data_IF_976985806919
#
_entry.id   IF_976985806919
#
_cell.length_a   1.000
_cell.length_b   1.000
_cell.length_c   1.000
_cell.angle_alpha   90.00
_cell.angle_beta   90.00
_cell.angle_gamma   90.00
#
_symmetry.space_group_name_H-M   'P 1'
#
loop_
_entity.id
_entity.type
_entity.pdbx_description
1 polymer ?
#
# COMPACT_ATOMS: atom_id res chain seq x y z
N UNK A 1 -8.18 -4.30 -41.34
CA UNK A 1 -8.50 -3.51 -40.11
C UNK A 1 -9.37 -2.34 -40.59
N UNK A 2 -10.47 -2.34 -39.29
CA UNK A 2 -11.22 -1.32 -39.31
C UNK A 2 -10.65 -0.02 -39.04
N UNK A 3 -10.70 1.12 -39.39
CA UNK A 3 -9.97 2.14 -38.59
C UNK A 3 -11.15 3.13 -38.27
N UNK A 4 -12.73 2.89 -38.48
CA UNK A 4 -13.55 4.02 -38.53
C UNK A 4 -13.81 3.31 -36.84
N UNK A 5 -13.96 2.26 -36.90
CA UNK A 5 -14.06 1.14 -35.29
C UNK A 5 -13.19 1.74 -34.11
N UNK A 6 -11.84 1.65 -34.95
CA UNK A 6 -10.62 2.03 -34.06
C UNK A 6 -11.17 3.45 -33.53
N UNK A 7 -11.02 4.57 -34.65
CA UNK A 7 -11.29 5.99 -33.80
C UNK A 7 -12.85 6.38 -33.20
N UNK A 8 -14.22 5.33 -32.82
CA UNK A 8 -14.75 5.79 -32.54
C UNK A 8 -14.62 5.18 -31.04
N UNK A 9 -13.86 4.20 -30.92
CA UNK A 9 -13.62 3.67 -29.63
C UNK A 9 -12.59 4.39 -28.64
N UNK A 10 -11.46 4.78 -29.48
CA UNK A 10 -10.18 5.70 -28.97
C UNK A 10 -10.84 6.36 -27.83
N UNK A 11 -11.86 7.53 -27.47
CA UNK A 11 -11.84 8.41 -26.60
C UNK A 11 -12.40 7.59 -25.29
N UNK A 12 -13.32 6.35 -25.59
CA UNK A 12 -13.52 5.61 -24.50
C UNK A 12 -12.51 4.52 -23.81
N UNK A 13 -11.45 3.92 -24.76
CA UNK A 13 -10.12 3.99 -23.80
C UNK A 13 -9.27 5.36 -23.39
N UNK A 14 -9.40 6.17 -23.68
CA UNK A 14 -8.93 7.39 -23.08
C UNK A 14 -9.34 7.75 -21.56
N UNK A 15 -10.71 7.83 -21.49
CA UNK A 15 -11.28 7.67 -20.25
C UNK A 15 -10.85 6.63 -19.43
N UNK A 16 -10.87 5.60 -19.88
CA UNK A 16 -10.70 4.45 -19.11
C UNK A 16 -9.24 4.28 -18.45
N UNK A 17 -8.73 4.45 -19.29
CA UNK A 17 -7.11 4.95 -19.09
C UNK A 17 -6.58 6.00 -17.67
N UNK A 18 -7.38 7.22 -17.80
CA UNK A 18 -7.90 7.95 -17.03
C UNK A 18 -8.06 8.03 -15.85
N UNK A 19 -8.85 6.76 -15.91
CA UNK A 19 -9.67 6.41 -14.71
C UNK A 19 -8.99 5.16 -13.95
N UNK A 20 -8.04 4.57 -14.50
CA UNK A 20 -7.44 3.22 -14.57
C UNK A 20 -6.11 4.13 -13.61
N UNK A 21 -5.68 5.47 -14.12
CA UNK A 21 -4.47 5.90 -13.74
C UNK A 21 -4.72 6.85 -12.08
N UNK A 22 -6.26 7.19 -12.54
CA UNK A 22 -6.47 8.12 -11.05
C UNK A 22 -6.85 7.12 -9.69
N UNK A 23 -7.27 5.99 -9.92
CA UNK A 23 -7.38 5.16 -8.67
C UNK A 23 -5.94 4.44 -8.30
N UNK A 24 -5.20 3.91 -9.44
CA UNK A 24 -3.59 3.62 -8.90
C UNK A 24 -2.91 4.73 -8.18
N UNK A 25 -2.97 6.04 -8.43
CA UNK A 25 -1.84 6.90 -8.07
C UNK A 25 -2.62 7.07 -6.24
N UNK A 26 -3.86 7.27 -6.52
CA UNK A 26 -4.57 7.68 -5.07
C UNK A 26 -4.43 6.18 -4.40
N UNK A 27 -4.92 5.03 -4.58
CA UNK A 27 -4.41 3.55 -4.00
C UNK A 27 -2.99 3.87 -3.71
N UNK A 28 -1.83 3.93 -4.73
CA UNK A 28 -0.87 3.52 -4.18
C UNK A 28 -0.33 4.70 -2.87
N UNK A 29 -0.56 6.41 -2.94
CA UNK A 29 -0.30 7.18 -1.91
C UNK A 29 -1.03 6.57 -0.44
N UNK A 30 -1.87 6.03 -0.81
CA UNK A 30 -2.77 6.28 0.56
C UNK A 30 -2.41 4.90 1.00
N UNK A 31 -1.89 3.59 0.17
CA UNK A 31 -1.02 2.03 0.67
C UNK A 31 0.00 2.65 1.25
N UNK A 32 1.20 3.41 0.42
CA UNK A 32 2.37 3.73 0.85
C UNK A 32 2.67 4.62 2.64
N UNK A 33 1.02 5.44 3.04
CA UNK A 33 1.04 6.04 4.36
C UNK A 33 0.58 4.85 5.00
N UNK A 34 -0.29 4.13 4.64
CA UNK A 34 -1.09 3.05 5.82
C UNK A 34 0.13 1.93 5.96
N UNK A 35 0.84 1.22 4.61
CA UNK A 35 1.80 0.21 5.08
C UNK A 35 3.47 1.17 5.98
N UNK A 36 3.44 2.26 5.58
CA UNK A 36 4.49 3.08 6.63
C UNK A 36 3.69 3.27 8.39
N UNK A 37 2.27 3.44 8.56
CA UNK A 37 2.76 3.36 9.62
C UNK A 37 2.38 1.95 10.23
N UNK A 38 1.27 1.18 9.77
CA UNK A 38 1.85 -0.30 10.27
C UNK A 38 3.17 -0.85 10.32
N UNK A 39 4.15 -0.12 9.19
CA UNK A 39 5.54 -1.00 9.84
C UNK A 39 6.06 -0.27 11.41
N UNK A 40 5.97 0.74 11.42
CA UNK A 40 6.13 1.15 12.79
C UNK A 40 5.84 0.95 13.89
N UNK A 41 4.65 1.11 13.83
CA UNK A 41 3.70 0.33 14.85
C UNK A 41 4.26 -0.93 15.54
N UNK A 42 4.16 -1.66 14.12
CA UNK A 42 5.20 -3.25 14.50
C UNK A 42 6.51 -3.11 14.94
N UNK A 43 7.22 -2.41 14.21
CA UNK A 43 8.83 -2.48 14.87
C UNK A 43 8.84 -2.11 16.15
N UNK A 44 8.39 -0.97 16.53
CA UNK A 44 8.04 -0.12 17.73
C UNK A 44 7.22 -1.32 18.71
N UNK A 45 6.49 -1.95 18.28
CA UNK A 45 5.49 -3.09 19.31
C UNK A 45 5.08 -2.05 20.24
N UNK A 46 3.85 -1.51 19.67
CA UNK A 46 2.91 -0.23 20.35
C UNK A 46 1.63 -1.26 20.59
N UNK A 47 2.07 -1.75 21.86
CA UNK A 47 1.07 -2.61 22.45
C UNK A 47 -0.25 -3.35 21.84
N UNK A 48 -1.39 -2.99 21.88
CA UNK A 48 -2.80 -3.20 21.09
C UNK A 48 -2.86 -3.00 19.30
N UNK A 49 -2.11 -1.52 19.32
CA UNK A 49 -2.03 -1.56 17.75
C UNK A 49 -0.82 -2.20 16.64
N UNK A 50 -0.03 -2.81 17.60
CA UNK A 50 0.80 -4.07 17.41
C UNK A 50 0.11 -4.95 16.73
N UNK A 51 -0.88 -5.77 16.96
CA UNK A 51 -1.85 -6.92 17.00
C UNK A 51 -2.63 -6.79 16.15
N UNK A 52 -3.42 -5.26 15.94
CA UNK A 52 -4.25 -4.79 15.02
C UNK A 52 -3.50 -4.68 13.72
N UNK A 53 -2.94 -4.08 13.67
CA UNK A 53 -1.67 -3.62 12.53
C UNK A 53 -1.00 -5.32 11.51
N UNK A 54 -0.69 -6.28 12.50
CA UNK A 54 -0.39 -7.86 12.21
C UNK A 54 -1.55 -8.39 11.45
N UNK A 55 -2.62 -8.34 12.28
CA UNK A 55 -4.18 -8.84 11.77
C UNK A 55 -4.55 -8.63 10.33
N UNK A 56 -4.12 -7.22 10.06
CA UNK A 56 -4.77 -6.27 8.65
C UNK A 56 -3.95 -6.83 8.14
N UNK A 57 -2.38 -6.99 8.02
CA UNK A 57 -1.62 -7.38 7.27
C UNK A 57 -1.79 -9.34 6.36
N UNK A 58 -1.93 -10.18 7.49
CA UNK A 58 -2.47 -11.20 7.97
C UNK A 58 -3.69 -11.22 6.95
N UNK A 59 -4.18 -10.37 7.40
CA UNK A 59 -6.04 -10.50 6.49
C UNK A 59 -5.79 -10.40 4.81
N UNK A 60 -5.39 -8.95 5.25
CA UNK A 60 -5.41 -8.65 2.86
C UNK A 60 -4.40 -9.29 2.65
N UNK A 61 -3.48 -10.07 3.19
CA UNK A 61 -2.62 -10.76 2.33
C UNK A 61 -2.62 -12.31 1.68
N UNK A 62 -3.64 -12.22 2.51
CA UNK A 62 -4.46 -14.14 2.43
C UNK A 62 -6.04 -13.77 1.95
N UNK A 63 -6.05 -12.80 1.72
CA UNK A 63 -7.63 -12.36 1.13
C UNK A 63 -7.48 -12.20 -0.46
N UNK A 64 -8.10 -12.91 -1.50
CA UNK A 64 -7.99 -11.99 -2.85
C UNK A 64 -8.47 -11.24 -3.19
N UNK A 65 -7.84 -9.59 -3.89
CA UNK A 65 -8.59 -8.90 -4.12
C UNK A 65 -9.78 -8.96 -4.45
N UNK A 66 -9.86 -9.42 -5.32
CA UNK A 66 -11.64 -9.92 -6.18
C UNK A 66 -12.66 -10.52 -5.25
N UNK A 67 -12.28 -10.84 -3.93
CA UNK A 67 -13.08 -11.18 -3.12
C UNK A 67 -12.87 -9.91 -1.92
N UNK A 68 -12.56 -9.33 -1.70
CA UNK A 68 -12.39 -7.76 -0.73
C UNK A 68 -13.28 -7.03 -1.63
N UNK A 69 -13.30 -6.90 -3.42
CA UNK A 69 -13.75 -5.61 -4.23
C UNK A 69 -15.45 -6.07 -3.57
N UNK A 70 -15.65 -7.58 -4.00
CA UNK A 70 -16.88 -8.28 -3.82
C UNK A 70 -17.85 -7.76 -2.87
N UNK A 71 -17.30 -7.93 -2.04
CA UNK A 71 -17.47 -7.85 0.02
C UNK A 71 -17.73 -6.41 -0.16
N UNK A 72 -16.80 -5.04 -0.62
CA UNK A 72 -17.33 -4.45 -0.95
C UNK A 72 -18.17 -3.08 -1.47
N UNK A 73 -18.64 -4.39 -2.94
CA UNK A 73 -19.48 -3.77 -3.72
C UNK A 73 -21.15 -4.41 -3.78
N UNK A 74 -20.95 -5.36 -3.32
CA UNK A 74 -22.03 -6.51 -2.93
C UNK A 74 -22.60 -6.43 -1.50
N UNK A 75 -21.18 -6.77 -0.97
CA UNK A 75 -21.27 -6.97 1.44
C UNK A 75 -22.07 -5.73 1.24
N UNK A 76 -21.66 -4.48 1.45
CA UNK A 76 -21.40 -3.37 2.49
C UNK A 76 -23.10 -2.75 2.06
N UNK A 77 -23.00 -2.88 0.37
CA UNK A 77 -24.75 -2.36 0.58
C UNK A 77 -25.89 -2.88 1.37
N UNK A 78 -25.78 -3.71 1.34
CA UNK A 78 -26.88 -5.03 2.40
C UNK A 78 -26.54 -4.61 4.01
N UNK A 79 -25.63 -4.01 4.41
CA UNK A 79 -25.37 -3.40 5.67
C UNK A 79 -25.76 -1.95 5.71
N UNK A 80 -26.37 -1.43 4.43
CA UNK A 80 -26.72 -0.02 4.51
C UNK A 80 -25.68 0.94 4.19
N UNK A 81 -24.69 0.39 4.05
CA UNK A 81 -23.54 0.99 3.16
C UNK A 81 -23.41 0.85 1.68
N UNK A 82 -23.61 1.90 1.17
CA UNK A 82 -23.23 2.15 -0.17
C UNK A 82 -22.14 2.98 -0.76
N UNK A 83 -21.54 2.66 -1.53
CA UNK A 83 -20.06 3.00 -2.13
C UNK A 83 -19.94 3.05 -3.35
N UNK A 84 -19.44 3.78 -4.12
CA UNK A 84 -19.49 3.62 -5.29
C UNK A 84 -17.85 2.66 -6.05
N UNK A 85 -17.82 2.60 -7.59
CA UNK A 85 -17.08 1.61 -7.74
C UNK A 85 -15.67 1.90 -7.67
N UNK A 86 -16.01 3.55 -8.09
CA UNK A 86 -14.40 3.90 -7.98
C UNK A 86 -14.04 4.26 -6.23
N UNK A 87 -14.69 4.45 -5.49
CA UNK A 87 -14.19 4.35 -4.09
C UNK A 87 -13.93 2.94 -3.91
N UNK A 88 -14.91 1.80 -4.42
CA UNK A 88 -14.39 0.41 -3.77
C UNK A 88 -13.09 -0.10 -4.30
N UNK A 89 -12.52 0.35 -5.47
CA UNK A 89 -11.23 0.19 -6.24
C UNK A 89 -10.33 0.90 -5.35
N UNK A 90 -10.38 1.72 -5.04
CA UNK A 90 -9.26 2.42 -4.26
C UNK A 90 -9.21 2.56 -2.68
N UNK A 91 -10.22 1.73 -2.35
CA UNK A 91 -10.53 1.17 -0.78
C UNK A 91 -9.77 -0.09 -0.89
N UNK A 92 -9.53 -0.89 -2.18
CA UNK A 92 -9.68 -2.40 -2.30
C UNK A 92 -8.03 -2.37 -2.18
N UNK A 93 -7.62 -1.54 -3.22
CA UNK A 93 -6.22 -1.55 -3.58
C UNK A 93 -5.72 -1.12 -2.78
N UNK A 94 -5.61 0.05 -1.79
CA UNK A 94 -5.04 0.25 -0.53
C UNK A 94 -5.05 -0.47 0.83
N UNK A 95 -5.84 -0.98 0.75
CA UNK A 95 -6.23 -2.07 1.90
C UNK A 95 -5.36 -3.72 1.56
N UNK A 96 -4.87 -3.78 0.42
CA UNK A 96 -3.71 -4.95 -0.36
C UNK A 96 -2.44 -4.39 -0.75
N UNK A 97 -2.48 -3.15 -0.88
CA UNK A 97 -1.31 -2.35 -1.11
C UNK A 97 -0.92 -2.09 0.15
N UNK A 98 -1.63 -1.25 1.19
CA UNK A 98 -1.06 -1.23 2.41
C UNK A 98 -0.22 -1.82 2.92
N UNK A 99 -0.85 -3.60 3.36
CA UNK A 99 0.01 -4.93 3.78
C UNK A 99 1.11 -4.99 2.94
N UNK A 100 1.34 -4.51 1.45
CA UNK A 100 2.91 -5.30 1.10
C UNK A 100 3.75 -4.25 0.87
N UNK A 101 3.38 -2.78 1.59
CA UNK A 101 4.09 -1.67 1.43
C UNK A 101 4.31 -1.85 3.33
N UNK A 102 3.33 -2.04 4.01
CA UNK A 102 4.08 -2.48 5.43
C UNK A 102 5.37 -3.35 5.84
N UNK A 103 5.27 -4.55 4.88
CA UNK A 103 6.13 -5.20 4.45
C UNK A 103 7.30 -5.01 4.04
N UNK A 104 7.24 -4.29 2.96
CA UNK A 104 8.73 -3.64 2.21
C UNK A 104 9.27 -2.89 2.79
N UNK A 105 8.59 -1.63 4.37
CA UNK A 105 9.19 -0.51 4.95
C UNK A 105 9.76 -1.37 6.11
N UNK A 106 8.81 -2.69 6.89
CA UNK A 106 9.28 -3.60 7.93
C UNK A 106 10.71 -3.94 7.79
N UNK A 107 10.51 -4.50 6.33
CA UNK A 107 12.38 -4.95 6.01
C UNK A 107 13.44 -4.26 5.85
N UNK A 108 12.75 -2.68 4.77
CA UNK A 108 13.98 -1.73 5.55
C UNK A 108 14.59 -1.52 6.63
N UNK A 109 13.41 -1.36 7.60
CA UNK A 109 13.76 -0.91 8.87
C UNK A 109 14.72 -1.98 9.86
N UNK A 110 14.67 -3.40 9.54
CA UNK A 110 15.20 -4.52 10.27
C UNK A 110 17.14 -4.39 9.58
N UNK A 111 16.87 -4.06 8.19
CA UNK A 111 18.18 -4.23 7.91
C UNK A 111 19.26 -3.32 7.89
N UNK A 112 18.98 -2.20 9.04
CA UNK A 112 19.68 -1.54 9.31
C UNK A 112 20.48 -1.92 10.49
N UNK A 113 21.93 -2.06 10.12
CA UNK A 113 22.61 -3.01 10.95
C UNK A 113 22.75 -2.33 12.82
N UNK A 114 22.55 -3.01 13.75
CA UNK A 114 23.18 -2.93 15.21
C UNK A 114 23.97 -2.20 15.26
N UNK A 115 24.95 -2.38 15.16
CA UNK A 115 26.04 -1.42 15.37
C UNK A 115 26.28 0.03 14.80
N UNK A 116 25.29 0.45 13.47
CA UNK A 116 25.35 1.83 13.38
C UNK A 116 24.42 2.37 14.32
N UNK A 117 23.27 1.83 15.15
CA UNK A 117 22.44 2.32 15.93
C UNK A 117 23.48 2.60 17.39
N UNK A 118 23.91 1.58 17.70
CA UNK A 118 25.13 1.55 19.17
C UNK A 118 26.10 2.44 18.91
N UNK A 119 26.77 3.12 17.86
CA UNK A 119 27.48 3.79 17.56
C UNK A 119 26.89 5.45 17.92
N UNK A 120 25.46 5.64 17.44
CA UNK A 120 25.17 6.56 17.52
C UNK A 120 24.57 7.44 19.23
N UNK A 121 24.04 6.06 19.91
CA UNK A 121 24.03 5.60 20.68
C UNK A 121 25.27 5.98 21.65
N UNK A 122 26.30 5.66 21.41
CA UNK A 122 27.64 6.12 21.83
C UNK A 122 27.99 7.40 22.13
N UNK A 123 27.84 8.57 20.78
CA UNK A 123 27.69 9.91 20.75
C UNK A 123 26.74 10.34 21.26
N UNK A 124 25.64 9.68 22.00
CA UNK A 124 24.52 10.35 22.79
C UNK A 124 23.24 11.18 22.34
N UNK A 125 23.49 10.81 21.00
CA UNK A 125 22.06 10.43 20.35
C UNK A 125 20.61 9.98 21.14
N UNK A 126 19.72 10.39 21.47
CA UNK A 126 18.45 10.18 21.93
C UNK A 126 18.00 9.66 21.23
N UNK A 127 16.53 8.33 21.29
CA UNK A 127 16.07 7.34 20.17
C UNK A 127 15.36 7.72 19.26
N UNK A 128 14.79 9.13 19.25
CA UNK A 128 14.19 9.96 18.30
C UNK A 128 14.92 10.72 16.95
N UNK A 129 16.46 10.55 17.99
CA UNK A 129 17.23 11.55 16.57
C UNK A 129 17.80 10.30 16.34
N UNK A 130 18.30 9.46 16.90
CA UNK A 130 18.82 7.91 16.26
C UNK A 130 17.79 7.39 14.99
N UNK A 131 16.29 7.41 15.32
CA UNK A 131 15.33 7.07 14.31
C UNK A 131 15.59 8.18 13.08
N UNK A 132 14.96 9.62 13.04
CA UNK A 132 15.35 10.05 12.26
C UNK A 132 16.05 10.51 11.75
N UNK A 133 17.61 10.22 12.40
CA UNK A 133 18.92 10.78 11.08
C UNK A 133 19.51 9.16 10.88
N UNK A 134 19.63 8.31 11.70
CA UNK A 134 20.21 6.48 11.13
C UNK A 134 19.40 6.11 10.65
N UNK A 135 18.42 5.38 11.27
CA UNK A 135 17.48 4.44 10.51
C UNK A 135 16.78 4.96 9.84
N UNK A 136 15.71 5.43 9.52
CA UNK A 136 14.83 6.13 8.82
C UNK A 136 15.42 6.23 7.68
N UNK A 137 16.50 7.50 7.24
CA UNK A 137 17.22 7.18 6.02
C UNK A 137 17.82 5.93 5.17
N UNK A 138 18.48 5.20 6.00
CA UNK A 138 18.68 4.39 5.87
C UNK A 138 17.62 2.80 5.31
N UNK A 139 16.56 2.89 6.31
CA UNK A 139 15.62 1.96 5.86
C UNK A 139 15.12 2.18 4.74
N UNK A 140 14.24 3.53 4.31
CA UNK A 140 13.63 3.93 3.29
C UNK A 140 14.63 3.83 1.97
N UNK A 141 16.25 4.07 1.77
CA UNK A 141 17.01 3.73 0.58
C UNK A 141 16.51 2.39 0.69
N UNK A 142 16.28 1.24 1.46
CA UNK A 142 16.96 -0.25 1.59
C UNK A 142 15.75 -0.85 0.77
N UNK A 143 14.19 0.25 1.41
CA UNK A 143 13.16 0.07 1.02
C UNK A 143 12.28 0.53 -0.68
N UNK A 144 12.81 1.35 -0.71
CA UNK A 144 12.73 2.03 -2.47
C UNK A 144 12.34 0.55 -3.40
N UNK A 145 13.29 -0.23 -3.77
CA UNK A 145 13.00 -1.46 -4.88
C UNK A 145 11.91 -2.07 -4.37
N UNK A 146 12.04 -2.27 -3.15
CA UNK A 146 10.23 -2.98 -3.01
C UNK A 146 9.01 -2.39 -2.87
N UNK A 147 9.48 -0.97 -2.93
CA UNK A 147 8.11 -0.04 -2.88
C UNK A 147 7.89 0.44 -4.24
N UNK A 148 8.65 0.25 -5.21
CA UNK A 148 8.66 0.44 -6.34
C UNK A 148 8.01 -0.62 -7.05
N UNK A 149 8.12 -2.03 -7.02
CA UNK A 149 7.56 -3.24 -7.36
C UNK A 149 5.90 -3.22 -6.63
N UNK A 150 5.55 -3.17 -5.66
CA UNK A 150 4.87 -3.20 -4.83
C UNK A 150 3.96 -1.97 -5.86
N UNK A 151 4.51 -0.34 -6.13
CA UNK A 151 3.73 0.41 -6.98
C UNK A 151 3.13 -0.17 -8.17
N UNK A 152 4.04 -1.08 -9.10
CA UNK A 152 3.86 -1.60 -10.65
C UNK A 152 2.58 -2.99 -10.00
N UNK A 153 3.51 -3.78 -9.37
CA UNK A 153 2.01 -4.08 -8.59
C UNK A 153 0.35 -3.81 -8.64
N UNK A 154 0.46 -2.97 -7.78
CA UNK A 154 -0.64 -2.07 -7.32
C UNK A 154 -1.49 -1.74 -8.86
N UNK A 155 -0.71 -0.92 -9.81
CA UNK A 155 -1.01 -0.77 -11.08
C UNK A 155 -1.32 -1.72 -11.84
N UNK A 156 -0.94 -3.11 -11.89
CA UNK A 156 -1.45 -4.29 -12.56
C UNK A 156 -2.87 -4.97 -12.37
N UNK A 157 -2.47 -4.71 -10.37
CA UNK A 157 -3.92 -5.39 -9.88
C UNK A 157 -5.31 -4.35 -10.49
N UNK A 158 -4.68 -3.25 -10.71
CA UNK A 158 -6.07 -2.48 -10.94
C UNK A 158 -7.43 -3.29 -11.98
N UNK A 159 -6.57 -4.03 -12.56
CA UNK A 159 -7.43 -4.24 -13.80
C UNK A 159 -8.28 -5.38 -13.16
N UNK A 160 -8.34 -6.05 -11.74
CA UNK A 160 -9.33 -6.50 -11.10
C UNK A 160 -10.09 -5.85 -10.94
N UNK A 161 -10.15 -3.99 -10.40
CA UNK A 161 -11.59 -3.33 -10.56
C UNK A 161 -12.28 -3.06 -11.33
N UNK A 162 -11.98 -3.65 -12.75
CA UNK A 162 -13.17 -3.64 -13.86
C UNK A 162 -13.73 -5.15 -14.10
N UNK A 163 -13.98 -6.29 -12.87
CA UNK A 163 -14.53 -7.27 -12.84
C UNK A 163 -15.70 -7.30 -12.01
#
# INVERSE_FOLDING_TARGET
>A
MNWQYIHSVLPQFFSATLTTLKISIISIILAILVGLICSILITYRVRVLNRIAQFYIELSRNTPLLIQLFFLYYGLPKLGIKIDGFACGVIGLTFLGGSYMAEAFRAGLKSVAQGQIDSAKSIGLQPTQIFRYVIFPQALAISIPAIGANCLFLIKESSVVSA
#
